data_IF_847349149441
#
_entry.id   IF_847349149441
#
_cell.length_a   1.000
_cell.length_b   1.000
_cell.length_c   1.000
_cell.angle_alpha   90.00
_cell.angle_beta   90.00
_cell.angle_gamma   90.00
#
_symmetry.space_group_name_H-M   'P 1'
#
loop_
_entity.id
_entity.type
_entity.pdbx_description
1 polymer ?
#
# COMPACT_ATOMS: atom_id res chain seq x y z
N UNK A 1 -23.84 3.43 3.68
CA UNK A 1 -23.03 2.25 4.59
C UNK A 1 -23.34 1.29 2.91
N UNK A 2 -24.52 0.66 2.88
CA UNK A 2 -24.59 -0.38 1.82
C UNK A 2 -23.84 -0.52 0.76
N UNK A 3 -23.19 0.47 0.29
CA UNK A 3 -22.57 0.36 -1.36
C UNK A 3 -21.40 -0.04 -0.66
N UNK A 4 -20.81 0.45 0.55
CA UNK A 4 -19.16 -0.17 0.75
C UNK A 4 -19.39 -1.22 1.38
N UNK A 5 -20.02 -1.86 1.89
CA UNK A 5 -20.20 -3.60 2.28
C UNK A 5 -20.26 -4.42 1.07
N UNK A 6 -20.63 -4.25 0.22
CA UNK A 6 -20.72 -4.53 -1.29
C UNK A 6 -19.34 -4.40 -2.14
N UNK A 7 -18.91 -3.32 -1.95
CA UNK A 7 -17.50 -2.90 -2.66
C UNK A 7 -16.09 -4.22 -1.67
N UNK A 8 -16.22 -4.34 -0.43
CA UNK A 8 -15.38 -5.09 0.22
C UNK A 8 -15.82 -6.52 -0.25
N UNK A 9 -16.98 -7.18 -0.89
CA UNK A 9 -17.00 -8.30 -0.52
C UNK A 9 -16.41 -9.50 -0.98
N UNK A 10 -16.00 -8.61 -2.43
CA UNK A 10 -14.76 -9.34 -3.59
C UNK A 10 -13.74 -9.65 -3.04
N UNK A 11 -12.88 -8.95 -1.41
CA UNK A 11 -11.91 -9.03 -1.20
C UNK A 11 -11.75 -9.87 0.12
N UNK A 12 -12.59 -10.17 0.27
CA UNK A 12 -12.79 -10.91 1.89
C UNK A 12 -12.37 -12.93 1.36
N UNK A 13 -12.12 -13.50 2.52
CA UNK A 13 -11.66 -14.95 2.25
C UNK A 13 -11.57 -15.87 1.37
N UNK A 14 -13.04 -15.97 1.02
CA UNK A 14 -13.93 -17.08 0.53
C UNK A 14 -13.68 -16.74 -1.01
N UNK A 15 -13.00 -15.67 -1.25
CA UNK A 15 -12.99 -15.31 -2.70
C UNK A 15 -11.81 -15.83 -2.99
N UNK A 16 -11.57 -16.54 -4.32
CA UNK A 16 -10.44 -16.91 -4.81
C UNK A 16 -9.04 -15.70 -5.55
N UNK A 17 -7.88 -15.82 -5.27
CA UNK A 17 -6.77 -15.54 -5.64
C UNK A 17 -6.94 -14.45 -6.86
N UNK A 18 -7.41 -15.25 -8.11
CA UNK A 18 -8.16 -14.62 -9.19
C UNK A 18 -8.69 -13.46 -9.48
N UNK A 19 -9.54 -13.03 -8.16
CA UNK A 19 -10.67 -12.49 -8.36
C UNK A 19 -10.56 -11.48 -6.94
N UNK A 20 -9.44 -11.50 -6.35
CA UNK A 20 -9.48 -11.17 -4.94
C UNK A 20 -7.78 -10.11 -5.07
N UNK A 21 -8.35 -8.74 -5.59
CA UNK A 21 -7.19 -7.85 -5.67
C UNK A 21 -6.57 -7.63 -4.44
N UNK A 22 -6.54 -7.93 -3.06
CA UNK A 22 -5.95 -7.77 -1.85
C UNK A 22 -5.41 -8.88 -1.89
N UNK A 23 -5.59 -10.11 -2.32
CA UNK A 23 -4.95 -11.25 -2.08
C UNK A 23 -3.79 -11.14 -3.05
N UNK A 24 -3.99 -10.72 -4.29
CA UNK A 24 -3.04 -10.95 -5.32
C UNK A 24 -1.83 -9.51 -5.28
N UNK A 25 -2.50 -8.68 -4.56
CA UNK A 25 -1.44 -7.65 -3.71
C UNK A 25 -0.89 -8.04 -2.64
N UNK A 26 -1.20 -8.89 -1.74
CA UNK A 26 -0.29 -9.35 -0.88
C UNK A 26 0.72 -10.07 -0.75
N UNK A 27 0.52 -11.14 -1.92
CA UNK A 27 1.04 -12.39 -2.91
C UNK A 27 2.21 -11.39 -3.44
N UNK A 28 2.47 -10.41 -3.86
CA UNK A 28 3.53 -9.66 -4.62
C UNK A 28 4.09 -8.67 -3.83
N UNK A 29 3.42 -8.58 -2.46
CA UNK A 29 4.45 -7.53 -1.69
C UNK A 29 5.06 -8.63 -0.84
N UNK A 30 5.01 -10.06 -0.63
CA UNK A 30 5.56 -11.02 0.26
C UNK A 30 7.04 -10.72 -0.18
N UNK A 31 8.12 -10.81 0.77
CA UNK A 31 9.55 -10.93 0.67
C UNK A 31 9.54 -9.68 -0.14
N UNK A 32 9.08 -8.58 -0.11
CA UNK A 32 9.31 -7.63 -0.68
C UNK A 32 9.52 -6.21 0.69
N UNK A 33 10.02 -5.25 0.35
CA UNK A 33 9.85 -3.76 1.17
C UNK A 33 8.97 -2.51 0.45
N UNK A 34 7.44 -2.62 0.78
CA UNK A 34 6.83 -2.13 -0.04
C UNK A 34 6.93 -0.29 0.23
N UNK A 35 7.05 0.09 -0.62
CA UNK A 35 6.95 1.61 -0.66
C UNK A 35 5.33 2.18 -1.55
N UNK A 36 4.21 2.47 -0.36
CA UNK A 36 3.26 3.35 -0.96
C UNK A 36 3.57 4.25 -1.26
N UNK A 37 2.77 4.43 -2.49
CA UNK A 37 2.80 6.09 -3.14
C UNK A 37 1.37 6.48 -3.19
N UNK A 38 0.53 7.63 -2.91
CA UNK A 38 -0.51 8.24 -2.90
C UNK A 38 -0.46 9.84 -3.55
N UNK A 39 -1.75 10.59 -3.18
CA UNK A 39 -1.34 11.83 -3.35
C UNK A 39 -2.77 12.57 -2.80
N UNK A 40 -2.79 14.17 -2.92
CA UNK A 40 -3.70 14.45 -2.37
C UNK A 40 -4.82 13.95 -1.16
N UNK A 41 -6.55 14.13 -1.66
CA UNK A 41 -7.04 12.98 -0.21
C UNK A 41 -7.07 12.08 -0.01
N UNK A 42 -6.02 11.02 -0.62
CA UNK A 42 -5.48 9.61 0.02
C UNK A 42 -4.24 10.16 0.87
N UNK A 43 -3.77 10.89 1.07
CA UNK A 43 -2.73 11.14 1.86
C UNK A 43 -3.24 10.63 3.25
N UNK A 44 -4.33 10.74 3.82
CA UNK A 44 -4.23 10.12 5.30
C UNK A 44 -4.45 9.07 5.35
N UNK A 45 -5.15 8.19 4.32
CA UNK A 45 -5.32 6.50 3.64
C UNK A 45 -4.06 5.77 3.38
N UNK A 46 -3.06 6.99 3.00
CA UNK A 46 -1.52 6.53 2.86
C UNK A 46 -0.55 5.76 4.01
N UNK A 47 -1.12 6.81 4.90
CA UNK A 47 -0.36 6.64 6.40
C UNK A 47 -1.01 5.74 7.35
N UNK A 48 -2.23 5.14 7.00
CA UNK A 48 -3.12 4.55 7.86
C UNK A 48 -2.98 3.01 6.93
N UNK A 49 -2.10 2.74 5.64
CA UNK A 49 -2.22 1.28 4.97
C UNK A 49 -0.78 1.02 5.31
N UNK A 50 0.11 2.15 5.51
CA UNK A 50 1.73 1.88 5.94
C UNK A 50 1.79 1.27 7.27
N UNK A 51 0.82 1.93 7.92
CA UNK A 51 0.72 1.33 9.71
C UNK A 51 0.03 0.16 9.27
N UNK A 52 -0.56 -0.21 8.56
CA UNK A 52 -1.60 -1.69 8.83
C UNK A 52 -0.88 -2.57 8.11
N UNK A 53 0.54 -2.62 7.12
CA UNK A 53 1.45 -3.15 6.79
C UNK A 53 2.46 -3.57 7.90
N UNK A 54 2.78 -2.04 8.78
CA UNK A 54 3.87 -2.85 9.95
C UNK A 54 2.96 -3.67 10.99
N UNK A 55 2.04 -3.35 11.51
CA UNK A 55 1.39 -3.54 12.73
C UNK A 55 0.94 -4.79 12.61
N UNK A 56 0.06 -4.93 11.52
CA UNK A 56 -0.73 -5.96 11.16
C UNK A 56 0.10 -7.77 10.35
N UNK A 57 0.45 -7.12 9.29
CA UNK A 57 1.37 -8.06 8.50
C UNK A 57 2.52 -8.38 9.11
N UNK A 58 3.28 -7.57 10.09
CA UNK A 58 5.12 -7.39 10.80
C UNK A 58 5.31 -7.48 9.03
N UNK A 59 5.30 -6.79 7.97
CA UNK A 59 6.02 -6.50 7.06
C UNK A 59 6.77 -5.07 7.31
N UNK A 60 7.94 -4.74 7.17
CA UNK A 60 8.00 -3.01 7.33
C UNK A 60 8.09 -2.47 5.50
N UNK A 61 7.02 -1.32 5.61
CA UNK A 61 6.49 -0.76 4.84
C UNK A 61 7.02 0.87 4.86
N UNK A 62 7.10 1.73 4.12
CA UNK A 62 7.59 2.60 4.00
C UNK A 62 6.26 3.57 3.01
N UNK A 63 6.00 4.65 2.67
CA UNK A 63 5.49 5.65 2.06
C UNK A 63 5.98 7.16 1.81
N UNK A 64 5.79 6.85 0.46
CA UNK A 64 5.94 8.69 -0.16
C UNK A 64 5.02 9.26 -0.93
N UNK A 65 4.41 10.77 -0.68
CA UNK A 65 3.72 11.04 -1.16
C UNK A 65 4.02 12.05 -2.76
N UNK A 66 3.02 12.01 -3.63
CA UNK A 66 2.84 12.99 -4.82
C UNK A 66 2.29 14.44 -4.65
N UNK A 67 3.17 15.49 -4.98
CA UNK A 67 4.15 15.83 -6.02
C UNK A 67 5.55 15.26 -5.16
N UNK A 68 5.82 15.61 -3.77
CA UNK A 68 6.91 15.62 -3.05
C UNK A 68 7.86 15.16 -3.09
N UNK A 69 8.12 13.55 -3.38
CA UNK A 69 8.66 12.50 -3.79
C UNK A 69 9.45 12.51 -4.81
N UNK A 70 9.12 13.23 -6.14
CA UNK A 70 9.57 13.74 -7.58
C UNK A 70 10.80 14.71 -7.04
N UNK A 71 10.83 14.95 -5.77
CA UNK A 71 11.88 16.34 -5.59
C UNK A 71 12.96 15.48 -4.84
N UNK A 72 12.90 14.61 -4.40
CA UNK A 72 14.09 14.08 -3.72
C UNK A 72 14.39 12.58 -4.02
N UNK A 73 13.12 11.68 -3.90
CA UNK A 73 13.42 10.19 -3.84
C UNK A 73 13.73 9.64 -5.14
N UNK A 74 13.72 9.72 -6.19
CA UNK A 74 13.82 9.77 -7.79
C UNK A 74 15.03 8.95 -7.63
N UNK A 75 16.10 10.06 -7.51
CA UNK A 75 17.54 9.52 -7.50
C UNK A 75 18.48 8.48 -6.32
N UNK A 76 17.33 8.84 -5.59
CA UNK A 76 17.68 7.24 -4.39
C UNK A 76 17.28 6.01 -4.51
N UNK A 77 16.45 6.10 -5.97
CA UNK A 77 16.37 4.46 -6.69
C UNK A 77 17.57 3.31 -6.87
N UNK A 78 18.51 4.41 -7.20
CA UNK A 78 19.49 3.70 -8.14
C UNK A 78 20.45 2.79 -6.93
N UNK A 79 20.42 3.65 -5.55
CA UNK A 79 21.38 2.89 -4.70
C UNK A 79 20.32 2.35 -2.93
N UNK A 80 20.66 1.56 -2.48
CA UNK A 80 21.74 0.58 -2.53
C UNK A 80 21.37 -0.49 -4.09
N UNK A 81 22.37 -1.03 -4.78
CA UNK A 81 21.87 -2.04 -5.72
C UNK A 81 21.15 -2.83 -5.30
N UNK A 82 20.57 -3.66 -3.82
CA UNK A 82 19.93 -4.22 -3.58
C UNK A 82 18.25 -4.15 -4.20
N UNK A 83 18.07 -2.61 -4.51
CA UNK A 83 16.86 -1.98 -4.27
C UNK A 83 16.13 -2.40 -5.06
N UNK A 84 16.28 -2.50 -6.24
CA UNK A 84 15.57 -3.80 -7.52
C UNK A 84 15.00 -5.18 -7.20
N UNK A 85 16.06 -5.54 -6.01
CA UNK A 85 15.71 -7.15 -5.28
C UNK A 85 14.78 -6.61 -4.26
N UNK A 86 14.90 -5.84 -3.40
CA UNK A 86 14.30 -5.54 -2.28
C UNK A 86 12.99 -5.02 -2.03
N UNK A 87 12.90 -3.35 -2.94
CA UNK A 87 11.58 -2.95 -2.84
C UNK A 87 10.69 -3.01 -4.33
N UNK A 88 9.62 -2.58 -3.61
CA UNK A 88 7.92 -2.74 -4.41
C UNK A 88 7.38 -1.49 -4.11
N UNK A 89 7.27 -1.13 -5.53
CA UNK A 89 6.29 0.15 -5.26
C UNK A 89 4.77 -0.26 -5.59
N UNK A 90 4.03 0.11 -4.32
CA UNK A 90 2.32 0.09 -4.86
C UNK A 90 1.72 1.33 -4.70
N UNK A 91 1.24 1.70 -6.26
CA UNK A 91 1.23 3.06 -6.59
C UNK A 91 -0.91 2.76 -6.39
N UNK A 92 -1.44 4.07 -5.16
CA UNK A 92 -2.50 4.46 -5.53
C UNK A 92 -3.43 5.33 -6.30
N UNK A 93 -3.73 5.13 -7.75
CA UNK A 93 -4.28 6.11 -8.37
C UNK A 93 -5.48 6.29 -7.78
N UNK A 94 -6.15 7.88 -8.59
CA UNK A 94 -7.72 7.99 -8.67
C UNK A 94 -8.02 9.00 -9.64
N UNK A 95 -9.08 8.35 -10.69
CA UNK A 95 -9.43 9.43 -11.45
C UNK A 95 -9.68 10.76 -10.87
N UNK A 96 -10.06 10.90 -9.93
CA UNK A 96 -10.16 12.19 -9.10
C UNK A 96 -8.74 13.17 -8.54
N UNK A 97 -7.57 12.68 -8.77
CA UNK A 97 -6.55 13.32 -8.74
C UNK A 97 -6.32 14.61 -9.64
N UNK A 98 -6.01 15.77 -9.37
CA UNK A 98 -5.90 16.82 -10.82
C UNK A 98 -4.93 15.87 -11.89
N UNK A 99 -5.08 16.35 -12.80
CA UNK A 99 -4.38 15.64 -14.25
C UNK A 99 -3.36 15.55 -14.07
N UNK A 100 -2.40 16.44 -13.69
CA UNK A 100 -0.96 16.64 -13.62
C UNK A 100 -0.19 15.90 -12.16
N UNK A 101 -1.13 15.45 -11.20
CA UNK A 101 -0.68 14.33 -10.13
C UNK A 101 -0.77 12.95 -11.11
N UNK A 102 -1.68 12.65 -11.95
CA UNK A 102 -2.10 11.43 -12.70
C UNK A 102 -0.73 11.52 -13.27
N UNK A 103 -0.22 12.57 -14.48
CA UNK A 103 1.05 12.42 -15.05
C UNK A 103 1.90 12.07 -14.67
N UNK A 104 2.14 12.87 -13.14
CA UNK A 104 2.94 12.42 -12.32
C UNK A 104 3.60 11.13 -11.65
N UNK A 105 2.37 10.63 -11.49
CA UNK A 105 2.00 9.42 -10.69
C UNK A 105 2.58 8.33 -11.93
N UNK A 106 2.70 8.46 -13.36
CA UNK A 106 2.81 7.51 -14.24
C UNK A 106 4.28 7.89 -14.90
N UNK A 107 4.75 8.90 -15.04
CA UNK A 107 6.35 8.89 -15.01
C UNK A 107 7.28 8.39 -13.72
N UNK A 108 6.49 8.61 -12.66
CA UNK A 108 7.41 7.82 -11.21
C UNK A 108 7.40 6.24 -11.50
N UNK A 109 6.39 5.78 -12.13
CA UNK A 109 6.05 4.53 -12.59
C UNK A 109 7.66 4.42 -13.25
N UNK A 110 7.18 4.97 -14.76
CA UNK A 110 7.91 4.82 -15.27
C UNK A 110 9.99 4.74 -14.94
N UNK A 111 10.24 5.54 -14.08
CA UNK A 111 11.16 5.53 -13.52
C UNK A 111 11.68 4.38 -12.82
N UNK A 112 10.66 3.78 -11.73
CA UNK A 112 11.06 3.00 -11.06
C UNK A 112 11.39 1.70 -12.11
N UNK A 113 10.55 1.49 -13.12
CA UNK A 113 10.92 0.63 -14.02
C UNK A 113 12.11 0.27 -14.37
N UNK A 114 12.82 1.87 -15.05
CA UNK A 114 13.92 2.41 -15.29
C UNK A 114 15.36 1.47 -14.53
N UNK A 115 14.33 1.72 -13.11
CA UNK A 115 15.51 1.49 -12.11
C UNK A 115 15.37 -0.70 -11.31
N UNK A 116 14.85 -0.95 -12.93
CA UNK A 116 14.71 -2.06 -12.33
C UNK A 116 13.54 -2.86 -10.79
N UNK A 117 12.98 -1.82 -10.49
CA UNK A 117 12.10 -2.38 -8.98
C UNK A 117 10.38 -2.19 -9.78
N UNK A 118 10.28 -2.97 -9.25
CA UNK A 118 8.76 -3.82 -9.35
C UNK A 118 7.38 -2.61 -9.11
N UNK A 119 6.36 -2.46 -10.23
CA UNK A 119 5.41 -1.55 -9.21
C UNK A 119 4.43 -2.02 -9.60
N UNK A 120 3.34 -2.18 -8.71
CA UNK A 120 1.65 -2.64 -8.69
C UNK A 120 0.78 -1.38 -8.68
N UNK A 121 -0.16 -1.35 -8.68
CA UNK A 121 -1.08 -0.48 -8.59
C UNK A 121 -2.44 -0.74 -8.21
N UNK A 122 -3.12 -0.08 -7.54
CA UNK A 122 -4.32 -0.49 -7.27
C UNK A 122 -5.34 1.22 -7.28
N UNK A 123 -6.33 0.73 -7.95
CA UNK A 123 -7.49 2.04 -8.62
C UNK A 123 -8.42 1.88 -7.22
N UNK A 124 -8.76 2.36 -6.30
CA UNK A 124 -9.85 2.51 -5.28
C UNK A 124 -11.39 2.44 -6.29
N UNK A 125 -12.33 1.98 -5.83
CA UNK A 125 -13.84 2.35 -7.07
C UNK A 125 -14.11 3.22 -5.82
N UNK A 126 -15.11 3.71 -6.70
CA UNK A 126 -15.95 5.07 -5.86
C UNK A 126 -16.30 5.88 -6.95
N UNK A 127 -17.25 7.36 -7.04
CA UNK A 127 -17.86 7.74 -7.55
C UNK A 127 -16.67 9.88 -7.24
N UNK A 128 -17.24 9.43 -5.53
CA UNK A 128 -16.49 10.42 -4.61
C UNK A 128 -14.98 10.55 -3.93
N UNK A 129 -14.28 11.02 -3.12
CA UNK A 129 -12.94 11.14 -2.63
C UNK A 129 -13.64 10.45 -1.58
N UNK A 130 -14.46 10.43 -1.12
CA UNK A 130 -14.65 9.49 0.08
C UNK A 130 -15.04 8.41 -0.02
N UNK A 131 -15.39 7.55 -0.93
CA UNK A 131 -15.64 6.40 -1.23
C UNK A 131 -14.52 5.82 -1.31
N UNK A 132 -13.54 6.39 -2.48
CA UNK A 132 -12.14 6.16 -2.80
C UNK A 132 -11.40 5.78 -1.75
N UNK A 133 -11.68 6.83 -0.38
CA UNK A 133 -10.39 6.92 0.51
C UNK A 133 -11.52 5.65 1.45
N UNK A 134 -12.30 5.46 1.59
CA UNK A 134 -12.97 4.18 2.33
C UNK A 134 -12.43 2.96 1.64
N UNK A 135 -12.61 2.66 0.25
CA UNK A 135 -12.24 1.71 -0.40
C UNK A 135 -10.97 1.61 -0.82
N UNK A 136 -9.65 2.23 -0.43
CA UNK A 136 -8.48 2.38 -0.23
C UNK A 136 -8.49 1.39 1.51
N UNK A 137 -9.25 2.49 2.51
CA UNK A 137 -9.07 1.52 3.92
C UNK A 137 -9.31 0.03 3.37
N UNK A 138 -10.30 -0.38 3.17
CA UNK A 138 -10.43 -1.53 3.13
C UNK A 138 -9.79 -2.84 1.96
N UNK A 139 -9.34 -2.14 1.38
CA UNK A 139 -7.99 -2.86 0.50
C UNK A 139 -6.81 -3.06 1.65
N UNK A 140 -6.41 -1.78 2.23
CA UNK A 140 -5.50 -1.88 3.21
C UNK A 140 -5.77 -2.62 4.10
N UNK A 141 -7.10 -2.87 5.26
CA UNK A 141 -7.19 -3.95 5.90
C UNK A 141 -6.61 -5.47 5.35
N UNK A 142 -7.47 -5.99 4.28
CA UNK A 142 -7.43 -7.01 4.03
C UNK A 142 -5.88 -7.59 3.06
N UNK A 143 -5.39 -6.47 2.48
CA UNK A 143 -4.07 -6.46 2.32
C UNK A 143 -3.12 -7.13 2.86
N UNK A 144 -2.66 -6.38 3.97
CA UNK A 144 -2.08 -6.80 5.30
C UNK A 144 -2.61 -7.73 6.13
N UNK A 145 -3.64 -8.28 6.47
CA UNK A 145 -4.16 -9.52 6.87
C UNK A 145 -3.93 -10.27 5.84
N UNK A 146 -3.70 -10.83 4.68
CA UNK A 146 -3.38 -11.61 3.85
C UNK A 146 -2.12 -11.89 3.96
N UNK A 147 -0.62 -10.59 4.24
CA UNK A 147 0.48 -10.26 3.82
C UNK A 147 0.93 -11.11 5.62
N UNK A 148 -0.05 -10.88 6.65
CA UNK A 148 0.48 -11.34 7.61
C UNK A 148 0.13 -12.98 7.46
N UNK A 149 -0.51 -13.67 6.41
CA UNK A 149 -0.84 -15.21 6.62
C UNK A 149 0.73 -15.33 5.58
N UNK A 150 0.88 -14.82 5.08
CA UNK A 150 1.86 -15.30 3.68
C UNK A 150 3.38 -14.93 4.84
N UNK A 151 3.36 -14.15 5.85
CA UNK A 151 4.00 -13.89 6.46
C UNK A 151 4.32 -15.33 8.31
N UNK A 152 3.39 -15.95 7.87
CA UNK A 152 3.30 -16.58 9.24
C UNK A 152 3.05 -16.10 10.31
N UNK A 153 2.45 -14.73 10.23
CA UNK A 153 2.44 -13.72 11.82
C UNK A 153 1.03 -13.57 12.04
N UNK A 154 0.78 -13.15 13.27
CA UNK A 154 0.11 -12.98 14.05
C UNK A 154 -0.80 -11.66 13.95
N UNK A 155 -1.97 -11.13 12.86
CA UNK A 155 -1.99 -9.92 12.83
C UNK A 155 -2.63 -9.16 14.12
N UNK A 156 -3.09 -9.63 14.94
CA UNK A 156 -3.50 -9.65 16.46
C UNK A 156 -2.49 -9.01 16.97
N UNK A 157 -1.13 -9.58 17.10
CA UNK A 157 -0.09 -9.84 18.02
C UNK A 157 0.74 -8.39 18.27
N UNK A 158 0.64 -7.54 19.22
CA UNK A 158 1.74 -6.35 19.29
C UNK A 158 2.27 -6.45 20.10
N UNK A 159 3.32 -7.27 19.97
CA UNK A 159 4.19 -7.96 21.61
C UNK A 159 5.39 -6.62 21.40
N UNK A 160 6.13 -5.94 21.15
CA UNK A 160 6.94 -5.02 20.56
C UNK A 160 6.15 -3.40 21.77
N UNK A 161 4.97 -3.51 21.02
CA UNK A 161 4.67 -1.99 21.58
C UNK A 161 3.99 -2.60 22.56
N UNK A 162 3.75 -3.53 23.61
CA UNK A 162 3.20 -4.11 24.79
C UNK A 162 4.51 -4.20 25.77
N UNK A 163 5.55 -4.21 24.92
CA UNK A 163 7.06 -4.17 26.21
C UNK A 163 6.73 -2.85 26.10
N UNK A 164 7.58 -2.01 25.19
CA UNK A 164 7.98 -0.52 25.12
C UNK A 164 6.81 0.29 26.23
N UNK A 165 5.22 0.02 26.24
CA UNK A 165 4.36 0.39 27.42
C UNK A 165 4.80 0.27 28.39
N UNK A 166 5.18 -1.25 28.91
CA UNK A 166 6.03 -1.39 30.25
C UNK A 166 6.35 -0.94 30.58
N UNK A 167 7.65 -0.49 29.90
CA UNK A 167 9.19 -0.07 30.15
C UNK A 167 8.94 1.59 30.45
N UNK A 168 8.18 2.27 29.93
CA UNK A 168 7.73 3.92 29.80
C UNK A 168 6.90 4.15 31.42
N UNK A 169 6.75 2.98 31.93
CA UNK A 169 5.84 3.54 32.87
C UNK A 169 6.64 3.32 34.40
#
# INVERSE_FOLDING_TARGET
MAKLELSDQALRPLHPVKTNQAKQTAIKLHKKIPVIVAAEFLVGNLNILRNQLNETSKNFASFLELPDLNHYALESLANPKSNKANLIFLFINSSLYHPRVQRRARLTKQIARKNKIKAVEYWPRGATKLEQALAMLQFGCWTSYYLAMLNNANPAKIPWVGWIKRELK
#
